data_IF_677635574884
#
_entry.id   IF_677635574884
#
_cell.length_a   1.000
_cell.length_b   1.000
_cell.length_c   1.000
_cell.angle_alpha   90.00
_cell.angle_beta   90.00
_cell.angle_gamma   90.00
#
_symmetry.space_group_name_H-M   'P 1'
#
loop_
_entity.id
_entity.type
_entity.pdbx_description
1 polymer ?
#
# COMPACT_ATOMS: atom_id res chain seq x y z
N UNK A 1 -75.37 -18.95 42.63
CA UNK A 1 -75.44 -18.59 41.41
C UNK A 1 -74.41 -17.33 41.40
N UNK A 2 -73.48 -17.18 41.06
CA UNK A 2 -72.84 -15.52 40.84
C UNK A 2 -71.71 -16.45 40.35
N UNK A 3 -71.61 -15.60 38.65
CA UNK A 3 -70.35 -15.33 38.24
C UNK A 3 -69.34 -14.58 38.76
N UNK A 4 -67.65 -14.99 38.83
CA UNK A 4 -67.00 -14.00 38.78
C UNK A 4 -65.63 -14.02 38.07
N UNK A 5 -66.05 -12.36 37.62
CA UNK A 5 -65.06 -12.35 36.05
C UNK A 5 -63.67 -11.70 37.00
N UNK A 6 -62.36 -13.28 36.28
CA UNK A 6 -61.42 -12.59 36.43
C UNK A 6 -60.64 -11.92 35.45
N UNK A 7 -60.29 -10.51 35.87
CA UNK A 7 -59.55 -9.68 34.92
C UNK A 7 -57.81 -10.28 35.35
N UNK A 8 -57.65 -10.61 33.25
CA UNK A 8 -56.04 -11.37 33.77
C UNK A 8 -54.97 -9.99 33.31
N UNK A 9 -54.30 -8.81 34.23
CA UNK A 9 -53.31 -7.80 33.29
C UNK A 9 -52.43 -8.74 32.44
N UNK A 10 -51.92 -8.64 31.42
CA UNK A 10 -51.02 -8.83 30.52
C UNK A 10 -50.20 -7.59 30.33
N UNK A 11 -48.87 -8.23 31.54
CA UNK A 11 -47.94 -6.83 31.76
C UNK A 11 -46.88 -7.39 29.92
N UNK A 12 -46.91 -6.48 29.39
CA UNK A 12 -46.05 -6.57 27.81
C UNK A 12 -44.60 -6.10 28.67
N UNK A 13 -43.85 -7.10 28.59
CA UNK A 13 -42.19 -6.86 28.65
C UNK A 13 -41.66 -6.58 27.26
N UNK A 14 -41.66 -5.17 27.43
CA UNK A 14 -40.36 -4.59 26.35
C UNK A 14 -38.98 -5.49 26.65
N UNK A 15 -38.47 -6.20 26.18
CA UNK A 15 -37.47 -6.83 25.80
C UNK A 15 -36.49 -5.60 25.04
N UNK A 16 -35.75 -4.29 25.55
CA UNK A 16 -34.56 -3.93 24.98
C UNK A 16 -33.65 -4.31 24.71
N UNK A 17 -33.58 -5.03 23.24
CA UNK A 17 -32.48 -5.40 22.55
C UNK A 17 -31.47 -4.35 22.85
N UNK A 18 -30.20 -4.41 23.78
CA UNK A 18 -29.40 -3.29 23.26
C UNK A 18 -28.37 -3.95 22.77
N UNK A 19 -28.19 -3.41 20.81
CA UNK A 19 -26.90 -4.09 20.42
C UNK A 19 -25.90 -3.49 20.77
N UNK A 20 -24.74 -4.49 20.94
CA UNK A 20 -23.48 -4.21 22.09
C UNK A 20 -22.69 -3.36 20.54
N UNK A 21 -23.09 -1.66 21.40
CA UNK A 21 -22.12 -0.77 20.80
C UNK A 21 -20.70 -1.53 20.90
N UNK A 22 -20.11 -1.43 19.55
CA UNK A 22 -18.28 -1.45 19.17
C UNK A 22 -18.15 -0.67 20.04
N UNK A 23 -17.54 -0.40 20.89
CA UNK A 23 -17.23 1.04 22.01
C UNK A 23 -15.18 1.07 20.83
N UNK A 24 -15.26 2.55 20.93
CA UNK A 24 -14.08 3.22 20.34
C UNK A 24 -13.19 2.44 21.84
N UNK A 25 -12.09 1.56 21.30
CA UNK A 25 -10.89 0.97 22.39
C UNK A 25 -10.74 3.23 22.78
N UNK A 26 -10.76 2.65 24.07
CA UNK A 26 -9.92 3.79 25.20
C UNK A 26 -8.63 4.20 24.78
N UNK A 27 -8.25 5.45 24.41
CA UNK A 27 -6.11 5.19 24.46
C UNK A 27 -6.11 4.50 25.54
N UNK A 28 -4.62 3.58 25.16
CA UNK A 28 -3.78 3.10 26.34
C UNK A 28 -3.29 3.88 27.21
N UNK A 29 -3.15 3.74 28.47
CA UNK A 29 -2.23 4.81 28.89
C UNK A 29 -1.19 3.56 29.54
N UNK A 30 -0.81 2.36 29.30
CA UNK A 30 0.43 1.72 29.33
C UNK A 30 1.48 1.85 28.42
N UNK A 31 3.07 2.33 28.91
CA UNK A 31 3.74 2.11 27.95
C UNK A 31 3.60 0.93 26.32
N UNK A 32 4.17 1.86 25.70
CA UNK A 32 4.38 1.16 24.59
C UNK A 32 5.67 0.34 24.76
N UNK A 33 5.70 -1.15 24.67
CA UNK A 33 7.01 -1.90 24.86
C UNK A 33 7.87 -1.96 23.14
N UNK A 34 6.97 -2.31 22.20
CA UNK A 34 7.65 -2.26 20.85
C UNK A 34 6.77 -1.62 19.72
N UNK A 35 7.43 -1.07 18.94
CA UNK A 35 6.91 0.04 18.01
C UNK A 35 7.24 -1.37 16.26
N UNK A 36 6.37 -1.81 16.14
CA UNK A 36 6.66 -2.70 14.47
C UNK A 36 6.48 -2.12 13.30
N UNK A 37 7.17 -1.67 12.62
CA UNK A 37 7.25 -0.80 11.13
C UNK A 37 7.77 -1.90 10.02
N UNK A 38 7.28 -1.91 8.90
CA UNK A 38 8.00 -2.23 7.53
C UNK A 38 9.18 -1.34 6.88
N UNK A 39 10.46 -1.72 6.12
CA UNK A 39 10.59 -0.89 5.33
C UNK A 39 10.73 -1.53 3.86
N UNK A 40 10.79 -0.56 2.98
CA UNK A 40 10.77 -1.46 1.39
C UNK A 40 11.84 -0.47 0.76
N UNK A 41 12.15 -1.03 -0.19
CA UNK A 41 12.59 -0.42 -1.46
C UNK A 41 11.94 0.38 -2.37
N UNK A 42 10.53 0.45 -2.40
CA UNK A 42 9.64 1.23 -2.67
C UNK A 42 8.84 2.39 -2.36
N UNK A 43 9.60 2.64 -0.54
CA UNK A 43 9.35 3.16 0.09
C UNK A 43 10.68 4.32 0.55
N UNK A 44 11.47 5.16 -0.15
CA UNK A 44 12.37 5.45 0.07
C UNK A 44 12.48 6.08 1.26
N UNK A 45 11.66 6.94 1.94
CA UNK A 45 11.25 8.04 3.20
C UNK A 45 10.98 6.58 4.64
N UNK A 46 10.73 5.50 4.02
CA UNK A 46 10.96 4.21 5.40
C UNK A 46 12.66 3.79 5.75
N UNK A 47 13.51 3.79 4.30
CA UNK A 47 14.95 3.54 4.61
C UNK A 47 15.45 4.72 5.07
N UNK A 48 15.55 5.77 4.64
CA UNK A 48 15.76 7.27 5.34
C UNK A 48 15.37 7.36 7.04
N UNK A 49 14.38 7.21 7.07
CA UNK A 49 13.48 6.95 8.96
C UNK A 49 14.80 5.76 9.37
N UNK A 50 14.42 4.63 9.19
CA UNK A 50 15.53 3.25 9.19
C UNK A 50 16.55 3.41 9.73
N UNK A 51 17.56 4.29 8.37
CA UNK A 51 19.11 4.46 8.78
C UNK A 51 19.64 5.58 9.36
N UNK A 52 18.70 6.90 9.97
CA UNK A 52 19.12 7.52 10.51
C UNK A 52 18.21 7.68 12.11
N UNK A 53 18.14 6.13 12.25
CA UNK A 53 17.19 6.02 14.10
C UNK A 53 16.45 7.07 14.19
N UNK A 54 15.85 7.67 13.43
CA UNK A 54 14.79 8.79 13.57
C UNK A 54 13.29 8.55 14.77
N UNK A 55 12.95 7.12 14.34
CA UNK A 55 11.88 6.71 15.37
C UNK A 55 12.99 6.13 16.43
N UNK A 56 13.56 5.29 16.60
CA UNK A 56 14.20 4.56 17.70
C UNK A 56 14.62 6.60 18.75
N UNK A 57 15.39 7.18 18.17
CA UNK A 57 15.53 8.85 18.80
C UNK A 57 14.05 8.91 19.28
N UNK A 58 12.84 9.20 18.75
CA UNK A 58 11.72 9.85 18.99
C UNK A 58 11.30 9.02 20.20
N UNK A 59 11.02 7.63 20.19
CA UNK A 59 10.93 6.52 21.44
C UNK A 59 11.77 6.23 22.75
N UNK A 60 12.98 6.83 22.50
CA UNK A 60 13.96 6.74 23.11
C UNK A 60 13.67 7.28 24.93
N UNK A 61 12.76 7.91 25.22
CA UNK A 61 12.94 8.45 26.29
C UNK A 61 11.48 7.48 27.20
N UNK A 62 10.53 6.75 26.22
CA UNK A 62 9.82 6.04 26.79
C UNK A 62 9.97 4.61 27.08
N UNK A 63 10.92 4.19 26.16
CA UNK A 63 12.04 2.81 26.39
C UNK A 63 11.40 2.14 25.24
N UNK A 64 10.51 2.50 24.33
CA UNK A 64 9.77 1.35 23.10
C UNK A 64 10.72 1.12 22.53
N UNK A 65 10.88 -0.62 22.03
CA UNK A 65 12.01 -0.78 21.17
C UNK A 65 11.30 -0.49 19.57
N UNK A 66 12.06 -0.53 18.71
CA UNK A 66 11.50 0.19 16.93
C UNK A 66 11.57 -1.07 16.68
N UNK A 67 10.82 -2.14 15.71
CA UNK A 67 11.33 -3.25 15.04
C UNK A 67 10.99 -2.96 13.90
N UNK A 68 11.71 -3.48 12.85
CA UNK A 68 11.74 -3.15 11.33
C UNK A 68 11.81 -4.62 10.85
N UNK A 69 10.99 -4.60 9.73
CA UNK A 69 10.64 -5.81 8.85
C UNK A 69 10.44 -5.60 7.38
N UNK A 70 11.10 -6.33 6.84
CA UNK A 70 11.86 -6.18 5.17
C UNK A 70 10.06 -6.65 4.48
N UNK A 71 9.72 -5.95 3.92
CA UNK A 71 8.72 -6.30 2.89
C UNK A 71 9.19 -5.83 1.37
N UNK A 72 8.73 -6.99 0.63
CA UNK A 72 9.51 -7.26 -0.78
C UNK A 72 8.83 -6.55 -1.41
N UNK A 73 7.15 -6.44 -1.12
CA UNK A 73 5.95 -5.67 -1.98
C UNK A 73 4.71 -5.10 -1.02
N UNK A 74 3.82 -4.86 -1.37
CA UNK A 74 2.51 -4.48 -1.14
C UNK A 74 2.35 -5.46 -0.06
N UNK A 75 1.95 -6.75 -1.20
CA UNK A 75 1.58 -7.62 -0.74
C UNK A 75 1.94 -8.42 0.61
N UNK A 76 3.52 -8.45 0.81
CA UNK A 76 3.88 -8.60 1.98
C UNK A 76 3.31 -7.76 3.11
N UNK A 77 3.82 -6.44 3.13
CA UNK A 77 3.45 -5.37 4.35
C UNK A 77 1.93 -5.81 4.46
N UNK A 78 0.76 -5.93 3.58
CA UNK A 78 -0.60 -6.27 3.90
C UNK A 78 -0.59 -7.17 4.93
N UNK A 79 0.26 -8.18 4.75
CA UNK A 79 -0.03 -10.04 5.12
C UNK A 79 0.64 -9.63 6.13
N UNK A 80 1.67 -9.09 6.54
CA UNK A 80 2.07 -8.14 8.08
C UNK A 80 1.05 -7.43 8.64
N UNK A 81 0.51 -6.31 8.06
CA UNK A 81 -0.47 -5.65 8.81
C UNK A 81 -1.70 -6.41 9.20
N UNK A 82 -1.97 -7.36 8.44
CA UNK A 82 -3.20 -8.69 8.52
C UNK A 82 -3.17 -9.53 9.67
N UNK A 83 -1.90 -10.02 9.66
CA UNK A 83 -1.40 -10.71 11.00
C UNK A 83 -0.63 -10.13 11.94
N UNK A 84 -1.32 -8.87 12.49
CA UNK A 84 -0.72 -7.98 13.43
C UNK A 84 0.74 -8.28 13.70
N UNK A 85 1.82 -8.47 12.74
CA UNK A 85 2.98 -8.83 12.88
C UNK A 85 4.14 -7.15 12.57
N UNK A 86 3.31 -6.43 12.21
CA UNK A 86 3.84 -5.05 12.16
C UNK A 86 2.19 -4.15 12.43
N UNK A 87 2.91 -3.10 13.15
CA UNK A 87 1.81 -1.61 13.59
C UNK A 87 1.94 -0.55 12.14
N UNK A 88 2.63 -0.54 12.06
CA UNK A 88 2.54 0.40 10.05
C UNK A 88 3.44 -0.48 9.05
N UNK A 89 2.72 -0.02 7.54
CA UNK A 89 3.26 -0.93 6.64
C UNK A 89 2.94 0.00 5.65
N UNK A 90 4.20 -0.47 4.91
CA UNK A 90 4.16 0.53 3.54
C UNK A 90 3.14 -0.12 2.34
N UNK A 91 2.47 0.38 1.69
CA UNK A 91 1.53 -0.28 0.09
C UNK A 91 1.06 0.76 -0.84
N UNK A 92 1.24 0.15 -1.94
CA UNK A 92 0.40 1.08 -2.85
C UNK A 92 -1.27 1.26 -2.71
N UNK A 93 -1.78 2.21 -3.43
CA UNK A 93 -2.91 2.43 -2.72
C UNK A 93 -4.21 1.46 -3.20
N UNK A 94 -4.44 1.10 -3.69
CA UNK A 94 -5.23 0.18 -4.66
C UNK A 94 -4.89 -1.17 -3.94
N UNK A 95 -3.56 -1.77 -3.82
CA UNK A 95 -3.03 -2.92 -2.83
C UNK A 95 -4.02 -2.56 -1.33
N UNK A 96 -3.58 -1.52 -0.89
CA UNK A 96 -4.18 -1.38 0.57
C UNK A 96 -5.58 -1.54 0.58
N UNK A 97 -6.31 -0.41 -0.63
CA UNK A 97 -8.00 -0.73 -0.55
C UNK A 97 -8.76 -2.04 -1.12
N UNK A 98 -7.71 -3.14 -1.85
CA UNK A 98 -7.91 -5.04 -1.64
C UNK A 98 -7.82 -5.52 -0.49
N UNK A 99 -6.75 -5.32 0.23
CA UNK A 99 -6.89 -5.39 1.60
C UNK A 99 -8.05 -5.37 2.45
N UNK A 100 -8.44 -4.18 2.70
CA UNK A 100 -9.35 -3.36 3.12
C UNK A 100 -10.66 -3.70 3.15
N UNK A 101 -11.19 -4.24 1.57
CA UNK A 101 -12.12 -4.76 1.17
C UNK A 101 -12.23 -5.88 1.33
N UNK A 102 -11.40 -7.06 1.78
CA UNK A 102 -10.92 -8.17 1.56
C UNK A 102 -11.22 -8.22 3.61
N UNK A 103 -11.35 -7.36 4.36
CA UNK A 103 -11.86 -7.48 5.75
C UNK A 103 -10.45 -7.28 6.51
N UNK A 104 -8.95 -6.91 6.12
CA UNK A 104 -7.88 -6.23 7.12
C UNK A 104 -7.89 -4.95 7.00
N UNK A 105 -8.20 -5.12 8.32
CA UNK A 105 -8.43 -3.47 9.25
C UNK A 105 -7.42 -2.38 9.51
N UNK A 106 -6.86 -1.84 8.71
CA UNK A 106 -6.20 -0.97 8.20
C UNK A 106 -6.58 0.42 8.19
N UNK A 107 -6.00 1.41 8.26
CA UNK A 107 -6.36 3.09 7.65
C UNK A 107 -5.09 3.39 7.01
N UNK A 108 -5.09 4.42 5.94
CA UNK A 108 -4.22 5.20 5.78
C UNK A 108 -4.19 6.68 6.11
N UNK A 109 -3.55 6.99 7.14
CA UNK A 109 -3.04 8.46 7.59
C UNK A 109 -2.53 9.49 7.09
N UNK A 110 -1.45 8.88 5.85
CA UNK A 110 -0.09 9.30 5.50
C UNK A 110 0.58 8.87 4.14
N UNK A 111 0.19 9.91 3.24
CA UNK A 111 0.64 9.39 2.14
C UNK A 111 2.67 9.92 1.66
N UNK A 112 3.33 8.68 1.73
CA UNK A 112 5.06 8.90 1.72
C UNK A 112 5.31 9.37 0.52
N UNK A 113 4.68 9.08 -0.63
CA UNK A 113 4.56 9.40 -1.96
C UNK A 113 3.65 9.45 -3.15
N UNK A 114 4.09 10.17 -4.35
CA UNK A 114 3.35 10.17 -5.31
C UNK A 114 3.89 8.82 -6.91
N UNK A 115 4.20 8.02 -6.88
CA UNK A 115 5.44 7.52 -7.68
C UNK A 115 4.65 7.26 -8.99
N UNK A 116 6.00 6.87 -10.31
CA UNK A 116 5.65 6.04 -11.27
C UNK A 116 6.28 5.23 -10.77
N UNK A 117 6.27 3.77 -10.17
CA UNK A 117 6.78 3.27 -9.58
C UNK A 117 6.77 1.51 -10.75
N UNK A 118 5.55 2.00 -11.34
CA UNK A 118 5.30 0.62 -12.11
C UNK A 118 5.00 0.34 -13.68
N UNK A 119 5.37 -0.28 -14.39
CA UNK A 119 4.67 -0.55 -15.98
C UNK A 119 4.79 -1.60 -16.14
N UNK A 120 4.41 -1.90 -17.47
CA UNK A 120 4.92 -2.97 -18.20
C UNK A 120 6.57 -2.95 -19.02
N UNK A 121 6.99 -3.90 -18.93
CA UNK A 121 8.51 -4.10 -19.50
C UNK A 121 8.61 -5.23 -20.16
N UNK A 122 9.28 -5.32 -21.35
CA UNK A 122 9.37 -6.53 -22.37
C UNK A 122 11.20 -6.49 -22.48
N UNK A 123 11.66 -7.65 -22.72
CA UNK A 123 13.21 -7.50 -23.07
C UNK A 123 13.82 -6.61 -24.42
N UNK A 124 14.69 -6.20 -24.45
CA UNK A 124 15.24 -5.16 -25.51
C UNK A 124 14.92 -5.11 -26.91
N UNK A 125 14.92 -7.00 -27.21
CA UNK A 125 14.86 -7.60 -28.65
C UNK A 125 13.39 -8.07 -28.60
N UNK A 126 12.12 -7.84 -27.42
CA UNK A 126 11.29 -8.70 -27.96
C UNK A 126 10.65 -7.51 -28.76
N UNK A 127 9.65 -8.76 -29.80
CA UNK A 127 8.70 -8.72 -30.61
C UNK A 127 7.78 -7.77 -29.91
N UNK A 128 7.25 -8.10 -29.05
CA UNK A 128 5.99 -7.35 -28.63
C UNK A 128 6.17 -5.66 -28.95
N UNK A 129 5.13 -4.99 -29.07
CA UNK A 129 5.30 -3.18 -29.79
C UNK A 129 3.91 -2.98 -29.06
N UNK A 130 3.01 -3.39 -28.73
CA UNK A 130 1.67 -2.98 -28.02
C UNK A 130 0.77 -3.65 -27.20
N UNK A 131 0.22 -3.25 -26.76
CA UNK A 131 -0.49 -4.12 -25.39
C UNK A 131 -1.05 -5.05 -26.19
N UNK A 132 -2.20 -5.22 -27.47
CA UNK A 132 -2.44 -6.55 -28.34
C UNK A 132 -1.66 -7.39 -27.80
N UNK A 133 -0.40 -7.43 -28.26
CA UNK A 133 0.60 -8.33 -28.28
C UNK A 133 0.93 -8.72 -27.22
N UNK A 134 0.41 -8.54 -26.17
CA UNK A 134 0.29 -9.21 -24.88
C UNK A 134 -0.11 -10.69 -25.35
N UNK A 135 -1.34 -11.21 -25.85
CA UNK A 135 -2.49 -12.05 -26.02
C UNK A 135 -1.51 -13.16 -26.11
N UNK A 136 -1.82 -14.46 -25.80
CA UNK A 136 -1.42 -15.75 -25.07
C UNK A 136 0.03 -15.34 -24.92
N UNK A 137 0.73 -14.28 -24.24
CA UNK A 137 2.01 -14.41 -23.46
C UNK A 137 2.30 -14.73 -22.26
N UNK A 138 3.10 -15.12 -22.09
CA UNK A 138 3.68 -15.45 -20.23
C UNK A 138 3.92 -13.97 -19.86
N UNK A 139 3.27 -13.78 -18.51
CA UNK A 139 3.62 -12.43 -18.35
C UNK A 139 3.83 -12.26 -16.72
N UNK A 140 5.12 -11.96 -16.33
CA UNK A 140 5.25 -12.01 -14.51
C UNK A 140 4.66 -10.99 -13.84
N UNK A 141 3.91 -11.02 -12.60
CA UNK A 141 3.28 -9.92 -11.90
C UNK A 141 3.11 -10.42 -10.13
N UNK A 142 3.33 -9.73 -9.51
CA UNK A 142 3.29 -10.39 -7.83
C UNK A 142 1.94 -9.82 -7.28
N UNK A 143 0.55 -10.79 -7.62
CA UNK A 143 -0.60 -10.63 -6.86
C UNK A 143 -0.60 -9.92 -5.50
N UNK A 144 -1.65 -9.17 -5.48
CA UNK A 144 -1.74 -8.10 -4.69
C UNK A 144 -0.67 -7.16 -4.22
N UNK A 145 -0.29 -6.43 -5.14
CA UNK A 145 0.62 -5.45 -5.35
C UNK A 145 -0.46 -4.39 -6.72
N UNK A 146 0.48 -3.25 -6.60
CA UNK A 146 0.15 -2.54 -7.82
C UNK A 146 0.17 -2.62 -9.54
N UNK A 147 1.78 -3.53 -9.33
CA UNK A 147 1.88 -4.16 -10.95
C UNK A 147 1.37 -4.64 -11.77
N UNK A 148 0.31 -5.78 -10.28
CA UNK A 148 -0.73 -6.80 -10.36
C UNK A 148 -1.69 -5.99 -11.14
N UNK A 149 -2.55 -5.12 -10.59
CA UNK A 149 -3.55 -4.36 -10.24
C UNK A 149 -3.25 -3.52 -12.27
N UNK A 150 -1.99 -3.04 -11.90
CA UNK A 150 -1.54 -1.96 -13.25
C UNK A 150 -1.98 -3.12 -14.49
N UNK A 151 -0.88 -4.33 -14.31
CA UNK A 151 -1.31 -5.77 -15.61
C UNK A 151 -2.55 -5.40 -15.74
N UNK A 152 -3.56 -5.84 -14.93
CA UNK A 152 -5.33 -5.84 -15.10
C UNK A 152 -5.61 -4.68 -15.91
N UNK A 153 -5.01 -3.85 -15.79
CA UNK A 153 -6.04 -2.64 -16.01
C UNK A 153 -5.46 -1.84 -17.46
N UNK A 154 -4.09 -2.46 -17.90
CA UNK A 154 -3.55 -2.45 -19.18
C UNK A 154 -4.55 -3.64 -20.16
N UNK A 155 -4.18 -4.71 -19.75
CA UNK A 155 -5.16 -5.61 -20.26
C UNK A 155 -6.49 -5.12 -20.96
N UNK A 156 -7.19 -4.46 -20.33
CA UNK A 156 -9.02 -3.74 -20.32
C UNK A 156 -8.20 -2.71 -21.59
N UNK A 157 -7.38 -2.23 -21.49
CA UNK A 157 -7.18 -0.74 -22.17
C UNK A 157 -7.62 -1.66 -23.95
N UNK A 158 -6.26 -3.18 -23.55
CA UNK A 158 -6.27 -3.15 -25.25
C UNK A 158 -7.68 -4.23 -25.43
N UNK A 159 -8.58 -4.49 -24.86
CA UNK A 159 -9.65 -5.22 -24.56
C UNK A 159 -9.70 -6.65 -24.41
N UNK A 160 -8.24 -6.61 -23.94
CA UNK A 160 -7.89 -8.18 -23.35
C UNK A 160 -8.44 -8.00 -22.13
N UNK A 161 -8.37 -9.95 -21.73
CA UNK A 161 -9.10 -10.02 -20.33
C UNK A 161 -7.65 -10.92 -19.42
N UNK A 162 -7.71 -11.20 -17.85
CA UNK A 162 -6.49 -12.00 -17.80
C UNK A 162 -6.45 -13.27 -18.27
N UNK A 163 -7.63 -13.92 -18.51
CA UNK A 163 -7.93 -15.27 -19.26
C UNK A 163 -6.96 -15.15 -20.24
N UNK A 164 -6.62 -14.23 -21.19
CA UNK A 164 -5.86 -14.15 -22.58
C UNK A 164 -4.33 -13.90 -22.55
N UNK A 165 -3.98 -13.91 -21.47
CA UNK A 165 -2.71 -14.40 -20.95
C UNK A 165 -2.06 -15.78 -19.88
N UNK A 166 -0.88 -15.69 -19.70
CA UNK A 166 -0.37 -16.71 -18.63
C UNK A 166 0.22 -15.70 -17.86
N UNK A 167 -0.87 -15.91 -17.00
CA UNK A 167 0.14 -14.91 -15.70
C UNK A 167 0.73 -15.97 -14.46
N UNK A 168 2.07 -15.73 -14.71
CA UNK A 168 2.91 -16.04 -13.68
C UNK A 168 3.35 -15.24 -12.55
N UNK A 169 3.28 -15.81 -10.99
CA UNK A 169 2.98 -14.99 -9.95
C UNK A 169 4.68 -15.17 -9.31
N UNK A 170 5.47 -13.80 -9.48
CA UNK A 170 6.66 -14.09 -8.85
C UNK A 170 6.85 -12.48 -8.21
N UNK A 171 7.22 -13.02 -7.13
CA UNK A 171 7.95 -11.22 -6.37
C UNK A 171 8.61 -11.01 -7.35
N UNK A 172 8.99 -9.32 -7.29
CA UNK A 172 9.60 -8.37 -8.22
C UNK A 172 10.45 -8.30 -8.95
N UNK A 173 11.93 -8.87 -7.84
CA UNK A 173 12.83 -9.20 -8.33
C UNK A 173 12.88 -10.56 -8.72
N UNK A 174 12.84 -11.60 -8.41
CA UNK A 174 12.22 -13.08 -9.16
C UNK A 174 11.26 -12.58 -10.80
N UNK A 175 10.56 -11.86 -10.95
CA UNK A 175 10.07 -11.39 -12.45
C UNK A 175 10.73 -10.55 -12.91
N UNK A 176 12.08 -9.72 -12.65
CA UNK A 176 12.73 -9.14 -12.93
C UNK A 176 13.89 -10.25 -13.84
N UNK A 177 14.38 -11.04 -12.82
CA UNK A 177 15.04 -12.03 -13.42
C UNK A 177 14.70 -12.94 -14.46
N UNK A 178 12.84 -13.59 -14.21
CA UNK A 178 12.35 -14.54 -14.85
C UNK A 178 12.58 -13.53 -16.79
N UNK A 179 12.36 -12.53 -16.73
CA UNK A 179 12.13 -11.34 -17.74
C UNK A 179 13.68 -11.20 -18.71
N UNK A 180 14.66 -11.36 -17.91
CA UNK A 180 16.17 -10.97 -18.23
C UNK A 180 16.64 -12.37 -19.05
N UNK A 181 15.95 -13.42 -18.02
CA UNK A 181 16.61 -14.92 -18.76
C UNK A 181 15.34 -15.65 -19.34
N UNK A 182 14.69 -14.62 -20.24
CA UNK A 182 13.88 -15.65 -21.20
C UNK A 182 12.45 -16.01 -20.63
N UNK A 183 12.31 -16.36 -19.50
CA UNK A 183 11.29 -17.52 -18.79
C UNK A 183 10.19 -16.94 -19.04
N UNK A 184 9.88 -15.41 -19.19
CA UNK A 184 8.43 -14.86 -19.47
C UNK A 184 8.84 -14.07 -20.20
N UNK A 185 7.52 -13.39 -21.30
CA UNK A 185 7.75 -12.56 -22.55
C UNK A 185 7.54 -11.22 -22.08
N UNK A 186 7.08 -10.44 -20.89
CA UNK A 186 6.73 -9.70 -20.39
C UNK A 186 6.60 -9.40 -18.84
N UNK A 187 6.75 -8.79 -18.41
CA UNK A 187 6.53 -8.30 -16.77
C UNK A 187 6.37 -7.37 -16.23
N UNK A 188 5.35 -6.91 -15.05
CA UNK A 188 4.65 -6.02 -14.37
C UNK A 188 5.67 -5.51 -13.52
N UNK A 189 6.99 -4.32 -13.92
CA UNK A 189 7.82 -4.06 -13.34
C UNK A 189 7.41 -3.40 -12.14
N UNK A 190 8.43 -3.47 -10.69
CA UNK A 190 8.17 -2.18 -9.70
C UNK A 190 10.13 -1.94 -9.67
N UNK A 191 9.72 -0.86 -9.25
CA UNK A 191 11.14 0.19 -8.70
C UNK A 191 11.44 -0.63 -7.65
N UNK A 192 12.42 -0.41 -7.44
CA UNK A 192 13.76 -0.17 -8.21
C UNK A 192 14.40 -1.40 -9.62
N UNK A 193 13.99 -2.32 -9.12
CA UNK A 193 14.09 -3.49 -10.22
C UNK A 193 13.86 -3.48 -11.64
N UNK A 194 12.74 -2.19 -11.89
CA UNK A 194 11.95 -2.17 -13.22
C UNK A 194 13.02 -1.10 -13.45
N UNK A 195 13.90 -0.15 -13.16
CA UNK A 195 14.47 0.90 -13.29
C UNK A 195 15.80 0.24 -13.59
N UNK A 196 16.17 -0.77 -12.74
CA UNK A 196 17.30 -1.83 -13.07
C UNK A 196 17.41 -2.51 -14.38
N UNK A 197 16.22 -2.94 -14.54
CA UNK A 197 16.24 -4.18 -16.23
C UNK A 197 16.09 -2.99 -17.13
N UNK A 198 16.12 -1.65 -17.20
CA UNK A 198 15.71 -0.83 -18.33
C UNK A 198 17.08 -0.09 -18.45
N UNK A 199 17.52 0.15 -17.26
CA UNK A 199 19.24 0.73 -17.51
C UNK A 199 20.34 -0.73 -17.49
N UNK A 200 20.38 -1.57 -17.01
CA UNK A 200 21.33 -2.57 -16.53
C UNK A 200 21.34 -3.67 -18.05
N UNK A 201 19.89 -4.06 -18.36
CA UNK A 201 19.79 -4.72 -19.18
C UNK A 201 19.04 -4.43 -20.49
N UNK A 202 18.81 -2.95 -20.46
CA UNK A 202 18.53 -2.56 -22.00
C UNK A 202 16.90 -3.05 -22.13
N UNK A 203 16.12 -3.27 -21.11
CA UNK A 203 14.57 -3.77 -21.07
C UNK A 203 13.53 -2.67 -21.49
N UNK A 204 12.77 -2.40 -22.37
CA UNK A 204 11.88 -1.56 -22.62
C UNK A 204 10.77 -1.48 -21.50
N UNK A 205 10.33 -0.25 -21.73
CA UNK A 205 8.93 -0.03 -20.58
C UNK A 205 7.89 0.43 -22.27
N UNK A 206 7.53 -0.79 -22.28
CA UNK A 206 6.26 -1.17 -23.00
C UNK A 206 4.93 -0.39 -23.10
N UNK A 207 4.70 0.05 -21.74
CA UNK A 207 2.98 0.45 -21.63
C UNK A 207 3.53 1.31 -20.61
N UNK A 208 3.64 2.72 -20.42
CA UNK A 208 3.38 3.13 -18.90
C UNK A 208 2.15 4.46 -19.14
N UNK A 209 1.75 4.34 -17.49
CA UNK A 209 0.64 5.10 -17.50
C UNK A 209 0.45 6.15 -15.59
N UNK A 210 0.96 6.96 -15.71
CA UNK A 210 0.86 7.56 -14.65
C UNK A 210 -0.07 7.38 -13.85
N UNK A 211 -1.43 7.49 -14.38
CA UNK A 211 -2.33 7.75 -14.05
C UNK A 211 -3.25 5.95 -13.07
N UNK A 212 -2.67 5.28 -13.48
CA UNK A 212 -2.31 3.69 -13.37
C UNK A 212 -1.93 3.21 -11.72
N UNK A 213 -0.51 3.90 -11.70
CA UNK A 213 0.07 4.02 -10.33
C UNK A 213 -0.74 5.13 -9.35
N UNK A 214 -1.14 3.89 -8.01
CA UNK A 214 -1.57 4.45 -6.92
C UNK A 214 -0.41 5.37 -6.07
N UNK A 215 -1.08 5.84 -5.05
CA UNK A 215 0.06 6.63 -4.17
C UNK A 215 0.74 5.85 -3.26
N UNK A 216 1.66 5.93 -2.93
CA UNK A 216 2.60 5.23 -1.81
C UNK A 216 1.82 5.60 -0.28
N UNK A 217 1.01 4.29 0.32
CA UNK A 217 0.31 5.01 1.92
C UNK A 217 0.96 3.85 2.78
N UNK A 218 1.45 4.95 3.49
CA UNK A 218 1.32 4.76 5.37
C UNK A 218 0.38 3.92 5.76
N UNK A 219 -0.04 2.46 6.02
CA UNK A 219 -0.57 2.04 6.71
C UNK A 219 -0.72 1.89 7.80
N UNK A 220 -1.96 1.90 8.73
CA UNK A 220 -1.58 1.62 10.47
C UNK A 220 -2.60 0.53 10.73
N UNK A 221 -2.03 -0.43 11.39
CA UNK A 221 -3.99 -1.11 12.32
C UNK A 221 -4.72 0.03 12.84
N UNK A 222 -6.11 -0.76 12.35
CA UNK A 222 -7.04 0.46 13.25
C UNK A 222 -7.30 0.20 14.63
N UNK A 223 -6.76 -1.04 15.37
CA UNK A 223 -6.44 -1.31 16.80
C UNK A 223 -5.50 -0.50 17.54
N UNK A 224 -4.75 -0.30 16.72
CA UNK A 224 -3.19 0.66 17.17
C UNK A 224 -3.49 2.19 16.96
N UNK A 225 -4.22 2.49 15.46
CA UNK A 225 -4.42 3.38 15.39
C UNK A 225 -5.45 4.62 16.74
N UNK A 226 -6.76 3.95 17.09
CA UNK A 226 -7.56 4.19 18.02
C UNK A 226 -6.68 4.05 19.53
N UNK A 227 -5.98 2.90 19.55
CA UNK A 227 -5.45 2.96 21.48
C UNK A 227 -4.34 3.72 21.67
N UNK A 228 -3.39 3.97 20.14
CA UNK A 228 -1.84 4.82 20.43
C UNK A 228 -2.05 5.79 19.19
N UNK A 229 -3.20 7.00 19.69
CA UNK A 229 -3.05 8.04 18.93
C UNK A 229 -1.76 9.35 18.84
N UNK A 230 -1.21 9.03 20.00
CA UNK A 230 -0.27 9.76 20.16
C UNK A 230 1.37 9.43 19.88
N UNK A 231 0.98 7.61 19.90
CA UNK A 231 2.48 7.10 19.22
C UNK A 231 2.39 7.73 17.78
N UNK A 232 0.95 7.10 17.32
CA UNK A 232 0.83 7.31 15.63
C UNK A 232 1.46 8.41 15.12
N UNK A 233 0.69 9.72 15.79
CA UNK A 233 1.13 11.12 15.67
C UNK A 233 2.55 11.48 15.85
N UNK A 234 3.38 10.75 16.52
CA UNK A 234 4.98 10.39 16.55
C UNK A 234 5.99 10.02 15.38
N UNK A 235 5.37 9.06 14.86
CA UNK A 235 5.30 7.72 13.85
C UNK A 235 5.12 8.62 12.50
N UNK A 236 3.77 9.50 12.12
CA UNK A 236 4.00 10.41 11.01
C UNK A 236 4.46 11.40 11.11
N UNK A 237 5.16 11.97 12.57
CA UNK A 237 5.94 13.40 12.66
C UNK A 237 7.33 12.61 11.96
N UNK A 238 7.58 11.91 12.25
CA UNK A 238 9.10 11.14 11.42
C UNK A 238 9.43 10.65 10.42
N UNK A 239 8.00 10.02 10.31
CA UNK A 239 8.14 9.96 8.48
C UNK A 239 7.87 10.95 7.64
N UNK A 240 7.39 12.44 8.08
CA UNK A 240 7.39 13.82 7.90
C UNK A 240 8.88 14.00 7.72
N UNK A 241 9.56 13.98 8.82
CA UNK A 241 10.89 14.37 8.81
C UNK A 241 11.73 13.61 7.60
N UNK A 242 11.24 12.81 7.76
CA UNK A 242 12.26 11.84 6.62
C UNK A 242 11.94 12.56 4.95
N UNK A 243 10.67 12.53 4.93
CA UNK A 243 9.98 12.74 3.17
C UNK A 243 10.57 14.17 3.35
N UNK A 244 10.78 15.10 4.16
CA UNK A 244 11.39 16.55 4.24
C UNK A 244 12.71 16.18 3.89
N UNK A 245 13.61 15.47 4.46
CA UNK A 245 14.58 14.88 4.27
C UNK A 245 14.99 14.62 2.54
N UNK A 246 14.39 13.95 2.31
CA UNK A 246 14.58 12.76 0.83
C UNK A 246 14.33 14.30 -0.20
N UNK A 247 13.30 15.27 0.12
CA UNK A 247 13.17 16.04 -0.82
C UNK A 247 13.94 17.16 -0.94
N UNK A 248 14.69 17.55 0.18
CA UNK A 248 15.92 18.18 0.35
C UNK A 248 17.35 17.60 -0.06
N UNK A 249 17.37 16.79 0.14
CA UNK A 249 18.59 15.53 -0.03
C UNK A 249 18.61 14.30 -1.47
N UNK A 250 17.78 14.64 -2.34
CA UNK A 250 17.46 13.02 -3.59
C UNK A 250 18.59 12.78 -3.96
N UNK A 251 19.91 13.23 -4.12
CA UNK A 251 21.42 12.40 -3.89
C UNK A 251 21.65 11.38 -3.44
N UNK A 252 21.89 12.41 -1.64
CA UNK A 252 21.71 11.62 -0.54
C UNK A 252 20.55 10.26 -0.56
N UNK A 253 19.57 10.22 -0.62
CA UNK A 253 18.33 9.71 -0.49
C UNK A 253 18.42 8.46 -1.81
N UNK A 254 18.99 8.54 -3.00
CA UNK A 254 19.15 7.66 -3.62
C UNK A 254 20.66 6.64 -3.38
N UNK A 255 21.85 7.29 -2.96
CA UNK A 255 22.56 6.52 -2.67
C UNK A 255 22.38 5.47 -1.12
N UNK A 256 21.78 5.88 -0.55
CA UNK A 256 20.65 5.17 0.73
C UNK A 256 20.07 4.03 0.13
N UNK A 257 19.23 4.23 -0.79
CA UNK A 257 18.38 3.27 -1.81
C UNK A 257 19.27 2.69 -2.45
N UNK A 258 20.28 2.92 -2.88
CA UNK A 258 21.39 1.83 -3.79
C UNK A 258 22.36 1.43 -2.94
N UNK A 259 22.75 1.49 -1.71
CA UNK A 259 22.99 0.57 -0.90
C UNK A 259 22.32 -0.59 -0.21
N UNK A 260 20.94 -0.08 0.14
CA UNK A 260 19.77 -0.88 0.87
C UNK A 260 19.31 -1.83 -0.15
N UNK A 261 19.54 -1.70 -1.47
CA UNK A 261 18.45 -2.37 -2.19
C UNK A 261 20.09 -3.28 -2.92
N UNK A 262 20.93 -3.10 -2.99
CA UNK A 262 22.05 -3.07 -4.09
C UNK A 262 21.92 -2.83 -5.60
N UNK A 263 21.50 -1.89 -5.97
CA UNK A 263 21.21 -1.78 -7.30
C UNK A 263 22.29 -0.44 -7.61
N UNK A 264 22.68 -0.33 -9.11
CA UNK A 264 23.64 1.15 -9.12
C UNK A 264 23.14 2.77 -8.85
N UNK A 265 23.98 3.13 -8.25
CA UNK A 265 23.47 4.98 -7.83
C UNK A 265 22.35 4.90 -9.34
N UNK A 266 23.11 5.04 -10.68
CA UNK A 266 21.61 5.64 -11.90
C UNK A 266 20.49 5.07 -11.34
N UNK A 267 20.70 3.68 -11.18
CA UNK A 267 18.97 3.21 -10.83
C UNK A 267 18.24 3.41 -9.75
N UNK A 268 18.98 4.07 -8.86
CA UNK A 268 18.39 4.72 -7.37
C UNK A 268 18.27 6.24 -7.78
N UNK A 269 19.15 7.04 -8.66
CA UNK A 269 18.69 8.37 -8.58
C UNK A 269 17.32 8.83 -9.77
N UNK A 270 16.93 7.14 -11.08
CA UNK A 270 15.82 7.36 -11.66
C UNK A 270 14.32 7.49 -10.80
N UNK A 271 14.77 6.61 -10.03
CA UNK A 271 13.65 6.26 -8.57
C UNK A 271 13.54 7.78 -8.06
N UNK A 272 14.46 8.03 -7.30
CA UNK A 272 13.96 9.30 -6.83
C UNK A 272 13.67 10.64 -7.42
N UNK A 273 14.54 10.50 -7.94
CA UNK A 273 14.29 12.21 -8.71
C UNK A 273 13.45 12.51 -9.86
N UNK A 274 13.55 11.49 -10.81
CA UNK A 274 12.39 11.05 -11.67
C UNK A 274 11.28 10.06 -11.77
N UNK A 275 10.61 9.36 -10.92
CA UNK A 275 9.72 8.33 -11.00
C UNK A 275 8.89 8.63 -9.03
N UNK A 276 9.56 9.43 -8.65
CA UNK A 276 9.00 9.86 -7.35
C UNK A 276 8.90 11.44 -7.10
N UNK A 277 7.86 11.69 -6.47
CA UNK A 277 6.90 13.03 -5.88
C UNK A 277 6.58 13.11 -4.68
N UNK A 278 7.09 13.60 -3.76
CA UNK A 278 6.93 13.39 -2.26
C UNK A 278 6.46 15.30 -1.74
N UNK A 279 5.92 15.44 -2.89
CA UNK A 279 4.99 16.84 -2.31
C UNK A 279 4.04 16.42 -1.35
N UNK A 280 3.23 15.94 -1.42
CA UNK A 280 1.85 15.74 -0.51
C UNK A 280 1.57 14.60 0.23
N UNK A 281 1.97 14.97 1.47
CA UNK A 281 1.90 14.08 2.77
C UNK A 281 0.58 13.54 3.04
N UNK A 282 -0.84 14.73 3.03
CA UNK A 282 -1.35 14.51 3.53
C UNK A 282 -2.66 13.73 2.56
N UNK A 283 -3.19 12.59 3.39
CA UNK A 283 -4.63 12.05 2.29
C UNK A 283 -5.63 13.20 2.22
N UNK A 284 -6.69 13.51 1.07
CA UNK A 284 -7.39 13.81 0.80
C UNK A 284 -7.84 13.32 -0.62
N UNK A 285 -8.77 14.20 -1.36
CA UNK A 285 -9.92 14.11 -2.52
C UNK A 285 -9.52 13.50 -3.35
N UNK A 286 -7.79 13.91 -3.93
CA UNK A 286 -7.52 13.50 -4.82
C UNK A 286 -6.79 11.64 -4.62
N UNK A 287 -6.95 11.66 -3.73
CA UNK A 287 -6.57 10.21 -3.35
C UNK A 287 -7.67 8.89 -3.14
N UNK A 288 -8.49 9.86 -2.65
CA UNK A 288 -10.39 8.88 -2.51
C UNK A 288 -10.17 9.27 -4.05
N UNK A 289 -10.79 9.99 -5.50
CA UNK A 289 -10.71 10.31 -6.58
C UNK A 289 -10.17 8.96 -7.42
N UNK A 290 -8.46 9.04 -7.38
CA UNK A 290 -7.82 7.91 -7.91
C UNK A 290 -8.43 6.23 -7.20
N UNK A 291 -8.60 6.36 -5.75
CA UNK A 291 -8.63 5.13 -6.03
C UNK A 291 -10.63 4.44 -5.86
N UNK A 292 -11.23 5.98 -6.08
CA UNK A 292 -12.36 5.50 -6.85
C UNK A 292 -12.59 4.84 -8.28
N UNK A 293 -11.57 5.71 -9.38
CA UNK A 293 -11.04 5.28 -10.30
C UNK A 293 -10.66 4.00 -10.65
N UNK A 294 -10.06 3.44 -9.82
CA UNK A 294 -9.28 2.17 -9.74
C UNK A 294 -9.96 1.17 -9.52
N UNK A 295 -11.02 0.92 -8.61
CA UNK A 295 -11.65 0.38 -7.36
C UNK A 295 -12.52 -0.75 -8.79
N UNK A 296 -12.97 -0.56 -9.78
CA UNK A 296 -13.63 -1.23 -10.93
C UNK A 296 -12.92 -2.46 -10.82
N UNK A 297 -11.32 -2.61 -10.83
CA UNK A 297 -10.63 -3.59 -11.11
C UNK A 297 -10.80 -4.79 -10.55
N UNK A 298 -10.79 -4.63 -9.18
CA UNK A 298 -10.91 -5.72 -8.11
C UNK A 298 -12.06 -6.45 -8.06
N UNK A 299 -13.26 -5.54 -8.92
CA UNK A 299 -14.64 -6.37 -8.99
C UNK A 299 -14.65 -7.17 -10.18
N UNK A 300 -14.54 -6.00 -11.16
CA UNK A 300 -13.99 -7.25 -12.36
C UNK A 300 -13.11 -8.41 -12.84
N UNK A 301 -12.02 -8.39 -11.89
CA UNK A 301 -10.91 -9.51 -11.66
C UNK A 301 -11.68 -10.07 -10.52
N UNK A 302 -13.05 -10.53 -9.88
CA UNK A 302 -13.33 -11.26 -8.95
C UNK A 302 -12.68 -11.15 -7.32
N UNK A 303 -11.24 -9.76 -7.60
CA UNK A 303 -10.40 -10.44 -6.04
C UNK A 303 -10.99 -9.75 -5.08
N UNK A 304 -12.31 -9.37 -5.17
CA UNK A 304 -12.81 -9.11 -3.95
C UNK A 304 -13.94 -10.05 -3.57
N UNK A 305 -14.01 -10.33 -2.65
CA UNK A 305 -15.85 -11.21 -2.08
C UNK A 305 -17.11 -10.22 -2.92
N UNK A 306 -17.76 -11.14 -3.50
CA UNK A 306 -19.42 -10.81 -4.04
C UNK A 306 -19.63 -9.87 -2.64
N UNK A 307 -20.25 -8.94 -3.19
CA UNK A 307 -21.07 -7.76 -2.40
C UNK A 307 -20.20 -6.98 -1.42
N UNK A 308 -19.47 -6.88 -1.39
CA UNK A 308 -17.84 -6.15 -1.47
C UNK A 308 -18.61 -4.53 -1.92
N UNK A 309 -18.33 -3.47 -0.47
CA UNK A 309 -18.74 -2.20 -0.82
C UNK A 309 -17.45 -1.69 -1.30
N UNK A 310 -17.44 -1.11 -2.01
CA UNK A 310 -15.89 -0.47 -1.85
C UNK A 310 -15.82 1.14 -2.24
N UNK A 311 -16.74 1.41 -1.93
CA UNK A 311 -17.26 3.05 -1.46
C UNK A 311 -17.05 3.17 -0.24
N UNK A 312 -17.69 1.91 0.27
CA UNK A 312 -17.19 1.98 2.04
C UNK A 312 -15.95 1.64 2.10
N UNK A 313 -15.05 0.81 1.49
CA UNK A 313 -14.03 0.67 1.85
C UNK A 313 -12.87 1.42 1.48
N UNK A 314 -13.12 2.39 0.38
CA UNK A 314 -12.45 3.26 0.46
C UNK A 314 -12.55 4.68 1.28
N UNK A 315 -13.45 5.15 2.00
CA UNK A 315 -14.10 5.79 2.88
C UNK A 315 -13.44 5.35 4.46
N UNK A 316 -13.08 4.31 4.46
CA UNK A 316 -13.19 3.51 5.69
C UNK A 316 -11.31 3.55 5.88
N UNK A 317 -10.59 3.31 4.66
CA UNK A 317 -9.15 3.27 4.52
C UNK A 317 -8.17 4.04 4.53
N UNK A 318 -9.16 5.27 4.26
CA UNK A 318 -7.85 6.80 3.68
C UNK A 318 -8.43 7.74 4.57
N UNK A 319 -7.56 8.00 6.02
CA UNK A 319 -7.89 8.91 6.51
C UNK A 319 -7.22 10.11 7.10
N UNK A 320 -8.54 11.18 6.38
CA UNK A 320 -8.10 12.42 6.16
C UNK A 320 -7.71 13.34 6.98
N UNK A 321 -8.25 13.23 8.55
CA UNK A 321 -8.16 14.28 9.27
C UNK A 321 -7.36 14.13 10.43
N UNK A 322 -6.40 13.21 10.48
CA UNK A 322 -5.78 12.74 11.40
C UNK A 322 -4.45 13.30 11.90
N UNK A 323 -3.83 13.39 10.38
CA UNK A 323 -2.38 13.72 10.97
C UNK A 323 -2.53 15.39 9.97
N UNK A 324 -3.54 15.98 9.72
CA UNK A 324 -3.61 17.68 9.66
C UNK A 324 -2.74 18.11 10.50
N UNK A 325 -3.32 18.08 12.08
CA UNK A 325 -2.55 18.73 12.89
C UNK A 325 -1.31 18.94 13.31
N UNK A 326 -0.50 17.51 12.37
CA UNK A 326 1.13 17.27 12.86
C UNK A 326 1.74 17.19 11.74
N UNK A 327 1.04 17.45 10.42
CA UNK A 327 1.91 17.53 9.39
C UNK A 327 1.49 18.80 8.49
N UNK A 328 2.56 20.21 8.59
CA UNK A 328 2.60 20.96 7.89
C UNK A 328 2.00 20.75 5.80
N UNK A 329 1.34 21.34 5.72
CA UNK A 329 0.63 21.65 4.40
C UNK A 329 2.41 21.85 3.85
N UNK A 330 3.09 21.13 3.26
CA UNK A 330 4.04 21.38 2.34
C UNK A 330 3.82 22.36 1.05
#
# INVERSE_FOLDING_TARGET
MKRRTLLQLAAAGAASCSLPRIGAAAPSSAPLEELRLDYAYYSPTSLVLRRFGWLEQAFKADGTQVKWVFSAGSNRALEYLNGNSIDFGSSAGLAALLARANGTPIRAPYIFSRPEWTALVVPKNSPIRSLADLKGKKIAATKGTDPYLFLLRSLQVAGLKRGDIEHVSLQHADGRAALEQGKVDAWAGLDPHMAASELESGARLLYRNVAFNTYGFLNVREAFLASRPQETARVLQAYERARAWVRANPGEAAKILSEEAKVSLPVALLQIKLRSDFSQPLPGNEHLAALRQAAPILRDEALVKPGADLHRAIAELVETGFAQPFIARG
#
